data_IF_390173435860
#
_entry.id   IF_390173435860
#
_cell.length_a   1.000
_cell.length_b   1.000
_cell.length_c   1.000
_cell.angle_alpha   90.00
_cell.angle_beta   90.00
_cell.angle_gamma   90.00
#
_symmetry.space_group_name_H-M   'P 1'
#
loop_
_entity.id
_entity.type
_entity.pdbx_description
1 polymer ?
#
# COMPACT_ATOMS: atom_id res chain seq x y z
N UNK A 1 -53.80 15.50 -0.26
CA UNK A 1 -53.39 16.78 0.31
C UNK A 1 -52.63 16.63 1.94
N UNK A 2 -51.64 17.35 2.23
CA UNK A 2 -51.64 17.71 3.58
C UNK A 2 -51.34 16.65 4.60
N UNK A 3 -50.06 16.07 4.54
CA UNK A 3 -48.98 16.43 5.57
C UNK A 3 -49.38 16.54 7.23
N UNK A 4 -48.23 16.21 7.85
CA UNK A 4 -47.67 16.15 9.03
C UNK A 4 -48.57 16.35 10.67
N UNK A 5 -48.18 16.48 11.40
CA UNK A 5 -46.51 15.79 12.16
C UNK A 5 -46.89 15.60 13.86
N UNK A 6 -46.43 14.21 14.32
CA UNK A 6 -45.20 13.97 15.25
C UNK A 6 -45.57 14.63 16.41
N UNK A 7 -45.78 14.07 17.40
CA UNK A 7 -45.38 13.88 18.78
C UNK A 7 -44.22 12.59 19.40
N UNK A 8 -43.47 12.64 18.89
CA UNK A 8 -42.31 12.61 19.16
C UNK A 8 -42.10 12.06 21.03
N UNK A 9 -41.63 11.07 21.15
CA UNK A 9 -41.10 10.52 21.80
C UNK A 9 -39.92 9.93 22.10
N UNK A 10 -38.50 10.39 22.60
CA UNK A 10 -37.48 9.56 22.81
C UNK A 10 -37.19 8.06 22.38
N UNK A 11 -35.86 8.10 21.62
CA UNK A 11 -34.47 7.44 22.32
C UNK A 11 -33.48 7.91 21.39
N UNK A 12 -32.28 8.82 21.95
CA UNK A 12 -31.18 8.48 21.60
C UNK A 12 -30.39 7.44 20.80
N UNK A 13 -30.44 7.16 19.74
CA UNK A 13 -29.51 7.47 18.51
C UNK A 13 -28.11 8.45 19.18
N UNK A 14 -27.07 7.61 19.31
CA UNK A 14 -25.82 8.34 18.95
C UNK A 14 -25.72 8.56 17.55
N UNK A 15 -25.57 9.45 16.92
CA UNK A 15 -25.00 9.91 15.94
C UNK A 15 -23.68 9.31 15.45
N UNK A 16 -23.25 8.22 15.51
CA UNK A 16 -22.41 8.03 14.88
C UNK A 16 -22.57 8.10 13.44
N UNK A 17 -21.91 9.46 13.36
CA UNK A 17 -21.52 9.90 11.91
C UNK A 17 -20.95 8.97 10.97
N UNK A 18 -22.13 8.14 10.32
CA UNK A 18 -21.65 8.22 8.89
C UNK A 18 -20.58 8.86 7.93
N UNK A 19 -19.18 9.00 8.55
CA UNK A 19 -18.62 9.92 7.96
C UNK A 19 -18.71 8.88 6.50
N UNK A 20 -18.68 9.20 5.37
CA UNK A 20 -18.70 8.53 4.13
C UNK A 20 -17.43 8.66 4.31
N UNK A 21 -16.57 7.15 3.86
CA UNK A 21 -15.05 6.90 3.89
C UNK A 21 -14.99 8.44 2.51
N UNK A 22 -13.55 8.97 2.95
CA UNK A 22 -13.62 10.22 1.85
C UNK A 22 -14.18 9.90 0.60
N UNK A 23 -14.66 11.12 0.64
CA UNK A 23 -14.59 11.01 -1.16
C UNK A 23 -13.35 11.32 -1.96
N UNK A 24 -12.69 10.30 -2.48
CA UNK A 24 -11.21 10.09 -3.43
C UNK A 24 -11.85 11.50 -4.16
N UNK A 25 -10.78 12.48 -3.83
CA UNK A 25 -10.42 13.57 -4.59
C UNK A 25 -9.79 12.96 -5.54
N UNK A 26 -9.69 13.33 -7.19
CA UNK A 26 -9.42 12.44 -7.87
C UNK A 26 -8.27 13.30 -8.53
N UNK A 27 -8.28 15.05 -7.49
CA UNK A 27 -7.55 16.19 -8.47
C UNK A 27 -6.24 16.48 -6.57
N UNK A 28 -6.62 15.63 -5.65
CA UNK A 28 -5.71 15.48 -4.99
C UNK A 28 -4.46 14.72 -5.15
N UNK A 29 -3.27 15.47 -5.18
CA UNK A 29 -1.67 14.89 -5.55
C UNK A 29 -1.66 13.72 -5.22
N UNK A 30 -1.38 12.35 -5.15
CA UNK A 30 -1.17 10.75 -5.07
C UNK A 30 -0.28 11.39 -3.76
N UNK A 31 -0.74 10.99 -2.73
CA UNK A 31 0.26 11.23 -1.89
C UNK A 31 0.63 10.19 -1.61
N UNK A 32 1.76 10.91 -1.24
CA UNK A 32 3.50 9.42 -0.54
C UNK A 32 3.02 8.32 -0.61
N UNK A 33 1.57 8.09 0.46
CA UNK A 33 1.33 6.82 0.74
C UNK A 33 0.92 5.67 -0.80
N UNK A 34 -0.25 6.67 -1.35
CA UNK A 34 -0.80 6.43 -2.68
C UNK A 34 0.61 5.95 -4.27
N UNK A 35 2.06 6.85 -3.72
CA UNK A 35 2.99 5.84 -4.64
C UNK A 35 3.39 4.79 -3.45
N UNK A 36 3.72 5.20 -2.49
CA UNK A 36 4.22 3.71 -2.02
C UNK A 36 3.36 2.00 -2.41
N UNK A 37 2.05 2.33 -2.14
CA UNK A 37 1.50 1.39 -2.62
C UNK A 37 1.38 0.46 -3.97
N UNK A 38 2.00 1.95 -4.77
CA UNK A 38 2.05 1.97 -6.42
C UNK A 38 3.45 0.92 -6.31
N UNK A 39 4.51 1.62 -6.03
CA UNK A 39 5.33 1.13 -5.38
C UNK A 39 5.52 -0.49 -5.15
N UNK A 40 4.38 -0.81 -4.24
CA UNK A 40 3.82 -2.03 -3.60
C UNK A 40 3.56 -3.07 -4.45
N UNK A 41 3.04 -2.62 -5.60
CA UNK A 41 2.26 -3.27 -6.52
C UNK A 41 3.21 -3.49 -7.78
N UNK A 42 4.09 -2.92 -8.17
CA UNK A 42 5.29 -3.07 -9.04
C UNK A 42 6.12 -3.83 -8.53
N UNK A 43 6.48 -3.72 -7.33
CA UNK A 43 7.42 -5.08 -6.87
C UNK A 43 6.86 -6.25 -6.91
N UNK A 44 5.58 -6.59 -6.06
CA UNK A 44 4.54 -7.70 -6.57
C UNK A 44 4.76 -8.13 -8.12
N UNK A 45 4.49 -7.42 -9.42
CA UNK A 45 4.92 -7.65 -10.42
C UNK A 45 5.62 -7.71 -11.21
N UNK A 46 6.87 -7.43 -10.51
CA UNK A 46 8.22 -7.72 -10.91
C UNK A 46 8.84 -9.17 -10.35
N UNK A 47 8.22 -9.26 -8.75
CA UNK A 47 8.36 -10.51 -8.70
C UNK A 47 7.87 -11.77 -9.25
N UNK A 48 6.49 -11.43 -9.85
CA UNK A 48 5.39 -12.18 -10.22
C UNK A 48 6.57 -12.95 -11.59
N UNK A 49 6.67 -11.56 -12.62
CA UNK A 49 7.69 -11.72 -14.07
C UNK A 49 8.58 -13.15 -13.58
N UNK A 50 9.71 -12.47 -12.24
CA UNK A 50 11.11 -13.28 -12.07
C UNK A 50 10.67 -14.68 -11.55
N UNK A 51 9.71 -14.86 -10.63
CA UNK A 51 9.20 -15.69 -9.69
C UNK A 51 7.93 -16.77 -9.76
N UNK A 52 7.30 -16.40 -10.88
CA UNK A 52 6.07 -16.91 -11.59
C UNK A 52 4.48 -16.55 -10.32
N UNK A 53 3.36 -16.76 -10.87
CA UNK A 53 2.37 -15.46 -10.55
C UNK A 53 2.42 -15.72 -8.86
N UNK A 54 2.02 -14.73 -9.03
CA UNK A 54 1.99 -14.17 -7.62
C UNK A 54 0.58 -12.94 -7.02
N UNK A 55 -0.53 -13.75 -6.16
CA UNK A 55 -1.73 -12.39 -6.21
C UNK A 55 -0.82 -11.28 -5.65
N UNK A 56 -1.67 -10.03 -6.89
CA UNK A 56 -1.83 -8.71 -6.10
C UNK A 56 -2.19 -8.59 -4.63
N UNK A 57 -2.62 -9.74 -3.75
CA UNK A 57 -3.07 -9.79 -2.56
C UNK A 57 -1.96 -10.31 -1.99
N UNK A 58 -0.76 -10.54 -2.13
CA UNK A 58 0.04 -11.26 -1.24
C UNK A 58 1.19 -10.10 -0.88
N UNK A 59 0.94 -11.09 0.73
CA UNK A 59 1.37 -10.50 2.32
C UNK A 59 2.68 -10.55 1.82
N UNK A 60 3.77 -9.64 2.66
CA UNK A 60 5.22 -9.37 2.69
C UNK A 60 6.21 -11.44 2.82
N UNK A 61 5.18 -11.55 3.56
CA UNK A 61 5.66 -13.02 4.20
C UNK A 61 5.67 -14.10 3.00
N UNK A 62 4.32 -14.05 2.17
CA UNK A 62 4.36 -14.75 1.14
C UNK A 62 5.31 -14.40 -0.13
N UNK A 63 5.59 -13.21 -0.19
CA UNK A 63 6.62 -13.17 -1.09
C UNK A 63 7.78 -13.31 -0.47
N UNK A 64 8.49 -13.18 0.45
CA UNK A 64 9.67 -13.72 1.21
C UNK A 64 9.75 -15.18 1.17
N UNK A 65 8.77 -16.00 1.41
CA UNK A 65 8.65 -17.31 1.25
C UNK A 65 9.18 -17.75 -0.13
N UNK A 66 8.21 -16.96 -1.43
CA UNK A 66 8.31 -17.30 -2.53
C UNK A 66 9.65 -17.12 -2.78
N UNK A 67 10.50 -15.77 -2.45
CA UNK A 67 11.66 -15.34 -2.91
C UNK A 67 12.91 -16.59 -1.99
N UNK A 68 12.27 -16.98 -1.45
CA UNK A 68 13.27 -17.98 -0.45
C UNK A 68 13.86 -19.27 -1.23
N UNK A 69 15.12 -19.82 -1.60
CA UNK A 69 16.27 -20.57 -2.34
C UNK A 69 15.90 -19.91 -3.51
N UNK A 70 15.45 -18.83 -4.35
CA UNK A 70 15.91 -18.42 -5.60
C UNK A 70 16.03 -17.12 -5.55
N UNK A 71 16.55 -16.40 -4.35
CA UNK A 71 17.77 -15.20 -4.16
C UNK A 71 18.70 -15.51 -3.42
N UNK A 72 19.29 -15.14 -3.66
CA UNK A 72 21.04 -15.05 -2.87
C UNK A 72 20.39 -14.50 -1.21
N UNK A 73 20.95 -15.17 0.13
CA UNK A 73 20.89 -14.60 1.31
C UNK A 73 21.13 -12.75 1.15
N UNK A 74 21.91 -12.47 0.88
CA UNK A 74 22.26 -10.68 0.95
C UNK A 74 21.16 -9.91 0.03
N UNK A 75 20.33 -10.80 -1.17
CA UNK A 75 19.31 -10.46 -2.02
C UNK A 75 17.81 -10.17 -0.86
N UNK A 76 17.96 -11.61 -0.61
CA UNK A 76 16.47 -11.90 0.56
C UNK A 76 16.46 -10.73 1.59
N UNK A 77 18.06 -10.43 2.36
CA UNK A 77 17.39 -9.55 3.59
C UNK A 77 17.42 -7.93 3.00
N UNK A 78 18.05 -7.70 1.69
CA UNK A 78 17.06 -6.57 1.06
C UNK A 78 15.87 -6.22 0.57
N UNK A 79 15.33 -7.62 0.08
CA UNK A 79 13.97 -7.73 -0.13
C UNK A 79 13.07 -7.53 1.19
N UNK A 80 13.50 -8.11 1.92
CA UNK A 80 12.72 -8.21 3.47
C UNK A 80 12.94 -6.89 4.09
N UNK A 81 14.19 -5.58 4.01
CA UNK A 81 14.08 -4.83 4.37
C UNK A 81 12.90 -3.70 3.57
N UNK A 82 13.30 -3.97 2.27
CA UNK A 82 11.86 -2.95 1.62
C UNK A 82 11.07 -3.03 1.67
N UNK A 83 10.47 -4.39 1.99
CA UNK A 83 8.99 -4.85 2.30
C UNK A 83 8.51 -4.93 3.50
N UNK A 84 9.37 -4.33 4.40
CA UNK A 84 9.50 -3.73 5.92
C UNK A 84 8.92 -1.92 5.79
N UNK A 85 9.46 -1.14 4.79
CA UNK A 85 10.04 -0.22 4.77
C UNK A 85 8.65 0.59 4.25
N UNK A 86 8.08 -0.29 2.72
CA UNK A 86 7.05 -0.36 2.08
C UNK A 86 5.95 -0.36 2.69
N UNK A 87 5.36 -1.72 3.49
CA UNK A 87 4.30 -1.26 4.90
C UNK A 87 4.72 -0.32 5.77
N UNK A 88 5.88 0.10 5.85
CA UNK A 88 5.55 1.09 7.10
C UNK A 88 5.19 2.65 6.50
N UNK A 89 5.50 2.44 4.93
CA UNK A 89 4.70 3.46 4.20
C UNK A 89 3.15 3.87 4.12
N UNK A 90 2.70 2.13 3.54
CA UNK A 90 1.34 2.09 3.41
C UNK A 90 0.37 2.04 4.24
N UNK A 91 0.81 1.47 5.23
CA UNK A 91 -0.07 1.46 6.70
C UNK A 91 0.26 1.95 7.69
N UNK A 92 1.35 2.79 7.86
CA UNK A 92 1.69 3.61 9.19
C UNK A 92 1.29 4.82 9.19
N UNK A 93 1.04 5.12 10.42
CA UNK A 93 0.59 6.44 10.85
C UNK A 93 0.58 7.67 10.69
N UNK A 94 1.77 7.77 10.09
CA UNK A 94 2.86 9.19 9.52
C UNK A 94 2.80 8.90 8.14
N UNK A 95 2.16 10.65 7.61
CA UNK A 95 2.87 10.49 5.85
C UNK A 95 4.12 10.11 5.46
N UNK A 96 4.65 9.24 4.29
CA UNK A 96 6.09 8.88 4.33
C UNK A 96 6.55 10.41 3.34
N UNK A 97 8.13 10.64 3.81
CA UNK A 97 8.18 11.76 3.07
C UNK A 97 9.01 11.50 1.43
N UNK A 98 8.69 11.98 0.44
CA UNK A 98 9.21 11.58 -0.91
C UNK A 98 10.34 11.06 -0.96
N UNK A 99 11.25 11.73 -0.42
CA UNK A 99 12.50 11.33 -0.49
C UNK A 99 12.92 9.77 0.35
N UNK A 100 12.27 9.54 1.33
CA UNK A 100 12.35 8.44 1.60
C UNK A 100 11.50 7.24 0.54
N UNK A 101 10.54 7.89 0.04
CA UNK A 101 9.78 6.83 -1.11
C UNK A 101 10.94 6.86 -2.50
N UNK A 102 11.63 7.74 -3.11
CA UNK A 102 12.88 7.82 -3.94
C UNK A 102 13.75 6.84 -3.58
N UNK A 103 14.13 6.90 -2.47
CA UNK A 103 15.48 6.12 -1.99
C UNK A 103 14.90 4.35 -2.16
N UNK A 104 13.80 4.02 -1.61
CA UNK A 104 13.00 3.05 -1.78
C UNK A 104 12.82 2.25 -3.02
N UNK A 105 12.05 3.01 -3.94
CA UNK A 105 12.32 2.49 -5.27
C UNK A 105 13.47 2.38 -5.86
N UNK A 106 14.76 3.24 -6.10
CA UNK A 106 16.07 3.18 -6.42
C UNK A 106 16.59 1.33 -5.53
N UNK A 107 16.06 0.74 -4.70
CA UNK A 107 16.52 0.00 -3.73
C UNK A 107 15.88 -1.13 -4.31
N UNK A 108 14.44 -1.31 -4.51
CA UNK A 108 13.34 -1.88 -5.13
C UNK A 108 13.86 -2.66 -7.00
N UNK A 109 14.46 -1.07 -7.44
CA UNK A 109 14.85 -1.48 -8.77
C UNK A 109 16.01 -2.49 -8.74
N UNK A 110 17.24 -2.08 -8.30
CA UNK A 110 18.52 -2.84 -7.69
C UNK A 110 17.80 -4.28 -6.98
N UNK A 111 16.58 -4.22 -6.78
CA UNK A 111 16.52 -6.43 -6.00
C UNK A 111 15.49 -6.83 -7.34
N UNK A 112 14.88 -6.36 -7.92
CA UNK A 112 14.35 -7.26 -9.06
C UNK A 112 14.83 -6.71 -10.32
N UNK A 113 16.08 -6.28 -10.72
CA UNK A 113 16.98 -6.33 -11.80
C UNK A 113 16.43 -5.61 -12.77
N UNK A 114 15.30 -4.73 -12.26
CA UNK A 114 14.90 -3.42 -13.14
C UNK A 114 15.99 -2.43 -13.18
N UNK A 115 17.24 -2.53 -13.55
CA UNK A 115 18.01 -1.35 -13.73
C UNK A 115 17.55 -0.31 -14.48
N UNK A 116 17.47 1.23 -13.77
CA UNK A 116 16.92 2.39 -14.17
C UNK A 116 17.88 2.57 -15.62
N UNK A 117 17.37 2.33 -16.71
CA UNK A 117 18.20 2.66 -18.00
C UNK A 117 18.88 4.22 -17.96
N UNK A 118 19.77 4.35 -17.21
CA UNK A 118 20.09 6.04 -17.62
C UNK A 118 20.70 6.02 -18.64
#
# INVERSE_FOLDING_TARGET
AVILAALIYRRRAVRRRHRPAGAIDPDRPKGARDRAASLRRELVISLSHRFGDVPFSATSDELLLLARGRLESHQLDLLQTALAQLDAMCYGPDEPGDDQLDRLAEAVARITGQGVAA
#
